data_IF_209860188554
#
_entry.id   IF_209860188554
#
_cell.length_a   1.000
_cell.length_b   1.000
_cell.length_c   1.000
_cell.angle_alpha   90.00
_cell.angle_beta   90.00
_cell.angle_gamma   90.00
#
_symmetry.space_group_name_H-M   'P 1'
#
loop_
_entity.id
_entity.type
_entity.pdbx_description
1 polymer ?
#
# COMPACT_ATOMS: atom_id res chain seq x y z
N UNK A 1 33.10 -51.71 25.24
CA UNK A 1 33.81 -50.30 26.12
C UNK A 1 33.34 -49.78 25.02
N UNK A 2 31.93 -49.25 24.80
CA UNK A 2 32.13 -47.64 23.42
C UNK A 2 30.85 -47.14 24.39
N UNK A 3 31.11 -45.99 24.94
CA UNK A 3 30.95 -44.70 25.53
C UNK A 3 29.80 -43.79 24.78
N UNK A 4 28.57 -44.22 25.18
CA UNK A 4 27.19 -43.38 24.39
C UNK A 4 27.42 -41.85 25.12
N UNK A 5 28.01 -41.15 24.42
CA UNK A 5 27.90 -39.53 24.95
C UNK A 5 26.71 -39.32 24.48
N UNK A 6 25.59 -38.98 25.36
CA UNK A 6 24.14 -38.56 25.31
C UNK A 6 24.45 -36.58 24.87
N UNK A 7 24.45 -36.44 23.54
CA UNK A 7 24.51 -34.50 23.15
C UNK A 7 23.18 -34.32 23.94
N UNK A 8 23.13 -33.99 25.16
CA UNK A 8 21.87 -33.04 25.38
C UNK A 8 22.43 -31.36 24.42
N UNK A 9 21.52 -31.40 23.36
CA UNK A 9 20.88 -30.54 22.90
C UNK A 9 19.94 -29.44 24.18
N UNK A 10 21.19 -28.00 24.13
CA UNK A 10 19.77 -27.17 25.74
C UNK A 10 19.90 -26.42 24.67
N UNK A 11 18.60 -26.74 24.75
CA UNK A 11 17.62 -25.70 23.88
C UNK A 11 17.35 -24.67 24.77
N UNK A 12 17.94 -23.62 24.62
CA UNK A 12 17.85 -22.25 25.47
C UNK A 12 16.51 -21.52 25.30
N UNK A 13 16.09 -21.42 25.86
CA UNK A 13 14.30 -21.57 25.75
C UNK A 13 14.60 -19.91 26.15
N UNK A 14 14.84 -19.14 24.98
CA UNK A 14 14.87 -17.71 24.54
C UNK A 14 13.61 -17.06 25.43
N UNK A 15 13.33 -16.40 26.71
CA UNK A 15 12.31 -16.27 27.74
C UNK A 15 12.27 -14.76 27.03
N UNK A 16 11.08 -14.07 27.03
CA UNK A 16 10.66 -12.84 26.78
C UNK A 16 9.52 -12.65 25.68
N UNK A 17 8.82 -11.46 25.72
CA UNK A 17 7.33 -11.26 24.67
C UNK A 17 8.00 -11.53 23.34
N UNK A 18 7.38 -12.09 22.99
CA UNK A 18 7.26 -12.60 21.26
C UNK A 18 6.09 -12.07 20.20
N UNK A 19 6.71 -11.90 19.13
CA UNK A 19 5.68 -11.14 18.30
C UNK A 19 5.60 -12.26 17.19
N UNK A 20 4.58 -13.09 16.94
CA UNK A 20 4.51 -14.46 16.16
C UNK A 20 3.70 -13.71 14.68
N UNK A 21 4.67 -13.30 13.89
CA UNK A 21 4.21 -13.02 12.04
C UNK A 21 3.86 -13.76 11.60
N UNK A 22 2.70 -13.69 11.05
CA UNK A 22 1.76 -15.19 10.54
C UNK A 22 1.41 -14.19 9.33
N UNK A 23 1.91 -14.93 8.29
CA UNK A 23 1.82 -14.22 6.70
C UNK A 23 1.23 -15.43 6.10
N UNK A 24 -0.36 -14.89 5.57
CA UNK A 24 -0.78 -15.87 4.73
C UNK A 24 -0.86 -15.62 3.40
N UNK A 25 -1.31 -16.38 2.24
CA UNK A 25 -0.88 -16.35 1.13
C UNK A 25 -1.46 -14.99 0.40
N UNK A 26 -0.62 -14.13 -0.17
CA UNK A 26 -1.18 -12.94 -0.88
C UNK A 26 -0.57 -12.00 -0.47
N UNK A 27 0.79 -12.24 -0.11
CA UNK A 27 2.07 -11.06 0.32
C UNK A 27 3.12 -11.41 1.16
N UNK A 28 3.71 -10.21 1.67
CA UNK A 28 4.58 -10.49 2.78
C UNK A 28 4.31 -9.41 3.57
N UNK A 29 4.99 -9.37 4.98
CA UNK A 29 5.03 -8.42 6.11
C UNK A 29 6.59 -8.06 6.21
N UNK A 30 6.86 -6.59 6.16
CA UNK A 30 8.44 -6.24 6.38
C UNK A 30 8.41 -5.31 7.09
N UNK A 31 9.44 -4.72 8.52
CA UNK A 31 9.62 -3.42 8.41
C UNK A 31 9.93 -2.45 8.37
N UNK A 32 9.89 -1.22 8.86
CA UNK A 32 10.36 0.28 7.88
C UNK A 32 11.97 0.05 8.39
N UNK A 33 12.42 -0.57 8.91
CA UNK A 33 13.76 -0.30 9.24
C UNK A 33 14.89 -1.98 8.68
N UNK A 34 14.16 -2.65 7.98
CA UNK A 34 14.41 -3.37 7.02
C UNK A 34 15.19 -4.27 7.97
N UNK A 35 14.84 -4.47 9.22
CA UNK A 35 15.46 -5.90 10.24
C UNK A 35 14.35 -6.83 9.93
N UNK A 36 13.30 -6.79 9.98
CA UNK A 36 12.34 -8.21 10.09
C UNK A 36 11.90 -8.52 8.14
N UNK A 37 12.09 -9.46 7.97
CA UNK A 37 11.21 -9.92 6.80
C UNK A 37 10.72 -11.17 6.73
N UNK A 38 9.42 -11.04 6.49
CA UNK A 38 8.17 -12.24 6.90
C UNK A 38 7.81 -13.05 5.38
N UNK A 39 8.19 -13.69 4.48
CA UNK A 39 7.91 -13.68 3.12
C UNK A 39 6.33 -14.97 3.75
N UNK A 40 5.43 -14.88 2.11
CA UNK A 40 4.47 -15.51 2.55
C UNK A 40 4.46 -16.89 2.91
N UNK A 41 3.56 -17.05 3.93
CA UNK A 41 3.19 -18.84 4.30
C UNK A 41 4.06 -19.26 4.81
N UNK A 42 5.09 -18.15 5.43
CA UNK A 42 6.01 -18.40 6.50
C UNK A 42 5.07 -17.35 7.94
N UNK A 43 5.96 -18.22 9.06
CA UNK A 43 5.59 -17.70 10.77
C UNK A 43 6.93 -17.10 10.60
N UNK A 44 7.50 -16.14 11.29
CA UNK A 44 8.34 -15.74 11.61
C UNK A 44 7.97 -14.73 12.96
N UNK A 45 9.00 -15.53 14.31
CA UNK A 45 9.42 -15.06 15.64
C UNK A 45 10.24 -14.05 15.83
N UNK A 46 9.36 -12.71 16.43
CA UNK A 46 10.63 -11.09 16.74
C UNK A 46 10.12 -11.48 18.22
N UNK A 47 11.69 -11.70 18.95
CA UNK A 47 11.79 -11.21 20.05
C UNK A 47 11.54 -9.99 20.70
N UNK A 48 10.91 -9.24 21.86
CA UNK A 48 10.59 -8.13 22.55
C UNK A 48 11.75 -8.07 23.91
N UNK A 49 12.53 -7.54 24.03
CA UNK A 49 12.78 -8.32 25.67
C UNK A 49 13.52 -6.83 26.53
N UNK A 50 13.20 -5.55 25.79
CA UNK A 50 13.27 -4.40 26.32
C UNK A 50 12.31 -3.32 26.13
N UNK A 51 12.93 -1.82 26.56
CA UNK A 51 11.64 -1.39 26.19
C UNK A 51 12.20 -0.03 25.19
N UNK A 52 13.33 -0.71 24.10
CA UNK A 52 14.11 0.39 23.45
C UNK A 52 13.47 -0.40 21.48
N UNK A 53 12.45 -1.67 21.59
CA UNK A 53 11.73 -1.94 20.73
C UNK A 53 10.92 -0.95 20.01
N UNK A 54 10.93 -0.36 18.68
CA UNK A 54 10.74 0.65 18.33
C UNK A 54 10.64 0.27 16.39
N UNK A 55 9.36 -0.62 15.90
CA UNK A 55 9.43 -0.72 14.61
C UNK A 55 7.63 -0.52 14.02
N UNK A 56 7.75 -0.54 12.69
CA UNK A 56 7.00 -0.50 12.09
C UNK A 56 6.39 -1.55 10.56
N UNK A 57 5.41 -2.09 10.97
CA UNK A 57 5.81 -3.26 10.16
C UNK A 57 4.44 -3.12 8.85
N UNK A 58 4.89 -3.21 7.62
CA UNK A 58 4.24 -2.83 6.56
C UNK A 58 4.19 -4.20 5.65
N UNK A 59 2.46 -4.34 5.70
CA UNK A 59 1.98 -5.52 4.84
C UNK A 59 2.22 -5.00 3.11
N UNK A 60 2.93 -5.91 2.83
CA UNK A 60 3.10 -6.04 1.42
C UNK A 60 2.49 -6.93 0.74
N UNK A 61 1.35 -6.82 -0.03
CA UNK A 61 0.77 -7.54 -1.09
C UNK A 61 1.15 -8.09 -2.47
N UNK A 62 1.49 -8.63 -2.50
CA UNK A 62 1.66 -9.43 -3.82
C UNK A 62 0.48 -9.40 -5.22
N UNK A 63 0.95 -9.09 -6.89
CA UNK A 63 0.14 -9.01 -7.37
C UNK A 63 -0.94 -9.86 -7.17
N UNK A 64 -2.21 -8.87 -7.62
CA UNK A 64 -3.72 -10.07 -7.69
C UNK A 64 -4.03 -9.73 -6.49
N UNK A 65 -3.77 -8.96 -5.61
CA UNK A 65 -4.24 -9.02 -3.76
C UNK A 65 -3.86 -7.57 -3.48
N UNK A 66 -4.74 -7.60 -2.46
CA UNK A 66 -4.80 -6.30 -1.33
C UNK A 66 -4.71 -6.49 -0.12
N UNK A 67 -3.90 -5.65 0.94
CA UNK A 67 -4.00 -5.57 1.97
C UNK A 67 -5.44 -5.48 2.90
N UNK A 68 -6.00 -5.95 3.32
CA UNK A 68 -7.69 -5.62 3.96
C UNK A 68 -7.49 -5.38 5.31
N UNK A 69 -6.38 -4.82 5.93
CA UNK A 69 -5.99 -4.40 7.29
C UNK A 69 -5.63 -5.72 7.92
N UNK A 70 -5.12 -5.13 9.47
CA UNK A 70 -4.33 -6.37 9.89
C UNK A 70 -5.72 -6.67 11.07
N UNK A 71 -5.86 -8.74 11.04
CA UNK A 71 -6.72 -9.66 11.62
C UNK A 71 -6.76 -9.25 12.90
N UNK A 72 -8.31 -9.00 13.12
CA UNK A 72 -9.02 -8.73 14.46
C UNK A 72 -9.12 -10.15 15.16
N UNK A 73 -7.77 -10.73 16.39
CA UNK A 73 -7.93 -11.90 16.95
C UNK A 73 -7.47 -11.49 18.25
N UNK A 74 -7.87 -12.93 19.37
CA UNK A 74 -7.57 -12.92 20.35
C UNK A 74 -5.41 -12.41 20.13
N UNK A 75 -5.51 -11.50 21.43
CA UNK A 75 -3.68 -11.07 21.01
C UNK A 75 -3.48 -10.64 20.19
N UNK A 76 -3.80 -10.23 19.62
CA UNK A 76 -3.79 -9.83 17.66
C UNK A 76 -3.39 -8.55 17.91
N UNK A 77 -1.80 -7.99 17.13
CA UNK A 77 -1.73 -6.51 17.18
C UNK A 77 -2.23 -5.74 16.07
N UNK A 78 -2.66 -4.59 16.09
CA UNK A 78 -2.95 -3.74 15.17
C UNK A 78 -4.12 -4.02 14.17
N UNK A 79 -5.02 -4.74 15.40
CA UNK A 79 -6.16 -5.65 14.53
C UNK A 79 -7.50 -4.45 14.40
N UNK A 80 -7.83 -4.49 13.01
CA UNK A 80 -8.94 -3.80 12.20
C UNK A 80 -8.28 -2.44 11.45
N UNK A 81 -6.72 -2.41 11.43
CA UNK A 81 -6.04 -1.01 11.12
C UNK A 81 -5.77 -1.30 10.08
N UNK A 82 -6.19 -0.45 8.57
CA UNK A 82 -5.78 -0.45 7.25
C UNK A 82 -4.68 -0.05 6.64
N UNK A 83 -3.72 0.66 7.46
CA UNK A 83 -2.61 1.01 7.40
C UNK A 83 -1.17 0.44 8.08
N UNK A 84 -0.20 0.55 8.10
CA UNK A 84 1.22 0.30 8.84
C UNK A 84 0.90 -0.40 10.51
N UNK A 85 1.45 -1.14 10.39
CA UNK A 85 1.12 -1.81 12.49
C UNK A 85 2.54 -1.22 13.10
N UNK A 86 2.16 0.01 13.62
CA UNK A 86 3.48 0.45 14.65
C UNK A 86 3.58 0.17 16.22
N UNK A 87 4.53 -0.53 16.40
CA UNK A 87 4.59 -1.50 17.43
C UNK A 87 5.98 -0.84 18.27
N UNK A 88 5.67 -0.17 19.48
CA UNK A 88 6.82 0.63 20.23
C UNK A 88 6.46 0.07 21.60
N UNK A 89 7.76 0.04 22.40
CA UNK A 89 7.90 -0.48 24.01
C UNK A 89 8.29 1.32 25.20
N UNK A 90 9.01 1.71 24.36
CA UNK A 90 9.42 3.23 24.96
C UNK A 90 8.06 3.45 26.44
N UNK A 91 6.69 3.28 25.77
CA UNK A 91 6.22 4.28 27.01
C UNK A 91 6.01 3.14 28.27
N UNK A 92 6.44 2.01 27.88
CA UNK A 92 6.65 0.75 29.54
C UNK A 92 7.88 1.63 30.61
N UNK A 93 8.52 2.65 30.34
CA UNK A 93 9.43 3.14 30.98
C UNK A 93 8.71 3.44 32.22
N UNK A 94 9.30 2.91 33.75
CA UNK A 94 8.39 3.24 35.12
C UNK A 94 7.00 2.98 35.21
N UNK A 95 6.59 2.09 34.00
CA UNK A 95 5.23 1.31 34.71
C UNK A 95 5.63 -0.23 35.30
N UNK A 96 5.53 -1.02 36.02
CA UNK A 96 5.77 -2.15 36.68
C UNK A 96 4.91 -3.33 35.79
N UNK A 97 3.70 -2.86 35.81
CA UNK A 97 2.99 -3.64 34.89
C UNK A 97 3.23 -3.47 33.80
N UNK A 98 3.31 -3.02 33.21
CA UNK A 98 4.06 -3.34 31.27
C UNK A 98 5.14 -3.59 30.98
N UNK A 99 6.42 -3.64 32.01
CA UNK A 99 7.61 -4.46 32.22
C UNK A 99 7.52 -6.04 32.39
N UNK A 100 6.56 -6.28 33.42
CA UNK A 100 6.05 -7.56 33.41
C UNK A 100 5.42 -8.37 31.81
N UNK A 101 5.20 -7.67 30.93
CA UNK A 101 4.84 -8.46 29.70
C UNK A 101 6.14 -8.53 28.85
N UNK A 102 7.07 -7.79 28.84
CA UNK A 102 8.58 -7.95 28.69
C UNK A 102 9.24 -8.88 28.93
N UNK A 103 9.01 -9.41 30.32
CA UNK A 103 9.84 -10.22 30.95
C UNK A 103 8.79 -11.55 31.19
N UNK A 104 7.55 -11.66 30.43
CA UNK A 104 6.93 -12.74 30.30
C UNK A 104 6.67 -13.76 28.93
N UNK A 105 6.34 -14.75 28.84
CA UNK A 105 6.65 -15.49 27.70
C UNK A 105 5.25 -15.65 26.94
N UNK A 106 5.26 -14.61 26.48
CA UNK A 106 3.98 -14.19 25.96
C UNK A 106 4.29 -13.98 24.69
N UNK A 107 2.71 -14.79 23.56
CA UNK A 107 3.11 -14.48 22.20
C UNK A 107 1.76 -13.61 22.05
N UNK A 108 1.94 -12.50 21.44
CA UNK A 108 1.46 -11.92 20.40
C UNK A 108 1.13 -12.17 18.33
N UNK A 109 0.14 -11.82 18.15
CA UNK A 109 0.10 -11.89 16.90
C UNK A 109 0.19 -10.71 15.93
N UNK A 110 1.15 -10.76 14.71
CA UNK A 110 0.92 -9.69 13.64
C UNK A 110 0.64 -10.79 12.52
N UNK A 111 -0.63 -10.53 12.10
CA UNK A 111 -1.40 -11.09 10.95
C UNK A 111 -1.85 -10.40 9.73
N UNK A 112 -1.94 -10.03 8.81
CA UNK A 112 -2.07 -9.22 7.64
C UNK A 112 -3.56 -10.21 6.93
N UNK A 113 -4.41 -9.15 6.39
CA UNK A 113 -5.69 -9.87 5.84
C UNK A 113 -4.95 -9.52 4.62
N UNK A 114 -4.89 -10.38 3.60
CA UNK A 114 -4.84 -10.30 2.02
C UNK A 114 -6.26 -10.96 1.71
N UNK A 115 -6.88 -9.93 0.64
CA UNK A 115 -7.53 -10.23 -0.05
C UNK A 115 -7.61 -10.69 -1.55
N UNK A 116 -7.99 -11.31 -2.34
CA UNK A 116 -7.65 -11.80 -3.66
C UNK A 116 -8.27 -10.52 -4.36
N UNK A 117 -7.77 -9.71 -4.99
CA UNK A 117 -8.82 -8.73 -5.96
C UNK A 117 -9.01 -9.66 -7.05
N UNK A 118 -10.09 -9.26 -7.25
CA UNK A 118 -11.50 -9.88 -8.08
C UNK A 118 -11.27 -9.47 -9.35
N UNK A 119 -10.42 -10.18 -10.36
CA UNK A 119 -9.93 -10.06 -12.04
C UNK A 119 -11.36 -10.14 -12.41
N UNK A 120 -12.00 -8.82 -12.45
CA UNK A 120 -13.04 -8.83 -12.97
C UNK A 120 -13.14 -8.89 -14.55
N UNK A 121 -12.84 -9.68 -15.89
CA UNK A 121 -12.36 -9.71 -17.21
C UNK A 121 -13.22 -8.87 -18.01
N UNK A 122 -13.81 -7.87 -17.61
CA UNK A 122 -14.43 -6.90 -17.73
C UNK A 122 -14.12 -5.60 -17.05
N UNK A 123 -13.58 -5.51 -15.79
CA UNK A 123 -13.50 -4.77 -14.83
C UNK A 123 -12.76 -3.67 -15.48
N UNK A 124 -13.62 -1.77 -15.81
CA UNK A 124 -12.94 -1.17 -15.82
C UNK A 124 -12.21 -0.35 -14.86
N UNK A 125 -11.08 0.26 -14.73
CA UNK A 125 -10.52 1.44 -13.94
C UNK A 125 -11.12 2.69 -13.99
N UNK A 126 -11.54 3.07 -12.93
CA UNK A 126 -12.28 4.31 -12.94
C UNK A 126 -10.97 5.13 -11.99
N UNK A 127 -11.38 6.62 -11.99
CA UNK A 127 -10.16 7.56 -11.67
C UNK A 127 -11.27 8.52 -11.30
N UNK A 128 -11.03 8.66 -9.78
CA UNK A 128 -11.91 10.07 -8.90
C UNK A 128 -10.68 10.78 -8.52
N UNK A 129 -11.18 12.23 -8.40
CA UNK A 129 -10.23 13.43 -8.00
C UNK A 129 -10.88 13.66 -6.72
N UNK A 130 -10.60 14.88 -6.06
CA UNK A 130 -10.74 15.98 -4.82
C UNK A 130 -10.58 15.22 -3.53
N UNK A 131 -10.66 15.98 -2.93
CA UNK A 131 -9.82 15.85 -1.18
C UNK A 131 -10.24 14.23 -0.52
N UNK A 132 -11.24 14.33 -0.96
CA UNK A 132 -11.62 12.79 -0.36
C UNK A 132 -12.44 12.22 -1.45
N UNK A 133 -11.24 12.14 -2.61
CA UNK A 133 -11.79 11.12 -3.65
C UNK A 133 -13.46 10.91 -4.43
N UNK A 134 -13.69 11.70 -4.43
CA UNK A 134 -15.39 11.85 -4.53
C UNK A 134 -15.64 12.52 -6.05
N UNK A 135 -14.94 12.54 -6.82
CA UNK A 135 -14.88 13.28 -7.78
C UNK A 135 -14.78 12.82 -8.91
N UNK A 136 -15.68 12.43 -9.36
CA UNK A 136 -15.47 10.79 -10.98
C UNK A 136 -14.84 11.91 -11.82
N UNK A 137 -13.62 11.31 -12.33
CA UNK A 137 -12.47 11.85 -13.47
C UNK A 137 -13.20 10.95 -14.92
N UNK A 138 -13.17 10.20 -15.09
CA UNK A 138 -13.70 8.97 -15.82
C UNK A 138 -12.92 7.62 -15.75
N UNK A 139 -12.53 7.22 -17.12
CA UNK A 139 -12.50 5.30 -16.81
C UNK A 139 -11.14 5.16 -17.72
N UNK A 140 -10.16 4.84 -17.10
CA UNK A 140 -8.93 4.77 -17.95
C UNK A 140 -8.68 3.59 -18.91
N UNK A 141 -9.28 2.43 -18.66
CA UNK A 141 -9.03 0.94 -19.45
C UNK A 141 -10.58 1.09 -20.63
N UNK A 142 -11.30 1.97 -20.75
CA UNK A 142 -12.69 2.06 -21.64
C UNK A 142 -12.01 2.60 -22.81
N UNK A 143 -12.63 2.16 -23.78
CA UNK A 143 -12.53 2.18 -25.35
C UNK A 143 -12.36 3.29 -25.59
N UNK A 144 -11.35 4.24 -26.43
CA UNK A 144 -11.25 5.46 -27.18
C UNK A 144 -12.61 6.08 -27.41
N UNK A 145 -13.48 5.57 -27.62
CA UNK A 145 -15.10 5.78 -28.43
C UNK A 145 -15.75 5.93 -27.14
N UNK A 146 -15.91 5.69 -25.75
CA UNK A 146 -16.39 5.04 -24.76
C UNK A 146 -16.61 6.58 -23.77
N UNK A 147 -17.77 7.39 -24.01
CA UNK A 147 -18.28 8.32 -23.62
C UNK A 147 -17.44 8.42 -22.52
N UNK A 148 -17.50 8.12 -21.22
CA UNK A 148 -16.64 8.05 -19.77
C UNK A 148 -15.11 8.03 -20.05
N UNK A 149 -13.95 7.16 -21.25
CA UNK A 149 -12.95 7.47 -21.70
C UNK A 149 -12.03 8.79 -21.37
N UNK A 150 -10.66 8.41 -20.32
CA UNK A 150 -9.84 9.69 -20.47
C UNK A 150 -9.57 9.52 -21.73
N UNK A 151 -9.87 9.00 -22.80
CA UNK A 151 -8.40 8.52 -24.23
C UNK A 151 -9.83 9.44 -25.45
N UNK A 152 -11.50 9.17 -24.58
CA UNK A 152 -12.08 10.21 -25.77
C UNK A 152 -12.31 11.68 -25.65
N UNK A 153 -11.11 12.45 -26.87
CA UNK A 153 -11.02 14.15 -27.15
C UNK A 153 -12.48 14.12 -27.38
N UNK A 154 -13.44 13.47 -27.38
CA UNK A 154 -14.80 14.43 -27.57
C UNK A 154 -15.74 14.37 -26.24
N UNK A 155 -14.65 13.56 -25.34
CA UNK A 155 -16.02 13.67 -24.03
C UNK A 155 -15.34 15.13 -23.15
N UNK A 156 -15.82 15.25 -21.98
CA UNK A 156 -15.20 15.78 -20.88
C UNK A 156 -14.24 15.09 -20.33
N UNK A 157 -13.80 14.09 -19.94
CA UNK A 157 -13.15 13.37 -19.99
C UNK A 157 -11.45 13.01 -20.59
N UNK A 158 -11.51 13.00 -21.16
CA UNK A 158 -10.71 12.92 -22.27
C UNK A 158 -10.08 14.01 -23.32
N UNK A 159 -10.96 15.42 -23.09
CA UNK A 159 -10.83 16.63 -24.00
C UNK A 159 -9.77 17.30 -23.19
N UNK A 160 -8.28 18.12 -23.98
CA UNK A 160 -7.79 18.85 -23.40
C UNK A 160 -8.17 20.54 -22.64
N UNK A 161 -9.57 20.29 -22.90
CA UNK A 161 -9.85 21.85 -23.02
C UNK A 161 -10.72 21.48 -21.64
N UNK A 162 -11.50 20.90 -21.51
CA UNK A 162 -12.44 19.79 -20.42
C UNK A 162 -11.85 20.08 -19.16
N UNK A 163 -12.71 21.49 -17.71
CA UNK A 163 -12.26 21.45 -16.67
C UNK A 163 -12.12 20.54 -16.00
N UNK A 164 -12.97 19.31 -16.16
CA UNK A 164 -12.09 18.09 -15.13
C UNK A 164 -11.55 16.84 -16.10
N UNK A 165 -10.71 17.22 -17.04
CA UNK A 165 -9.97 16.41 -17.58
C UNK A 165 -8.88 16.79 -17.00
N UNK A 166 -7.87 15.19 -17.07
CA UNK A 166 -6.42 15.02 -16.45
C UNK A 166 -5.99 15.79 -17.98
N UNK A 167 -6.48 16.21 -19.18
CA UNK A 167 -5.19 16.27 -19.95
C UNK A 167 -5.67 18.06 -20.27
N UNK A 168 -6.20 18.46 -19.48
CA UNK A 168 -6.29 19.79 -19.63
C UNK A 168 -5.21 20.63 -18.44
N UNK A 169 -4.24 20.96 -19.04
CA UNK A 169 -3.11 21.47 -18.74
C UNK A 169 -3.19 22.86 -17.99
N UNK A 170 -4.41 23.35 -18.04
CA UNK A 170 -5.06 24.74 -17.19
C UNK A 170 -5.93 24.37 -16.08
N UNK A 171 -6.21 23.12 -16.09
CA UNK A 171 -6.96 22.81 -14.81
C UNK A 171 -6.61 22.15 -13.61
N UNK A 172 -7.48 21.92 -12.84
CA UNK A 172 -6.83 21.40 -11.19
C UNK A 172 -6.51 19.86 -11.44
N UNK A 173 -7.26 19.03 -12.46
CA UNK A 173 -6.65 17.66 -12.16
C UNK A 173 -5.67 17.38 -13.32
N UNK A 174 -5.19 18.22 -14.31
CA UNK A 174 -4.36 18.64 -15.39
C UNK A 174 -3.05 19.38 -15.14
N UNK A 175 -3.36 20.31 -14.39
CA UNK A 175 -1.55 21.03 -14.46
C UNK A 175 -0.91 20.71 -13.58
N UNK A 176 0.46 20.82 -13.77
CA UNK A 176 1.65 20.80 -13.22
C UNK A 176 1.58 21.28 -11.43
N UNK A 177 0.63 22.01 -11.24
CA UNK A 177 1.24 22.62 -9.99
C UNK A 177 -0.13 22.38 -9.19
N UNK A 178 -1.21 22.06 -9.56
CA UNK A 178 -2.42 21.87 -8.85
C UNK A 178 -2.20 21.03 -8.09
N UNK A 179 -2.81 20.58 -6.27
CA UNK A 179 -2.44 19.60 -5.85
C UNK A 179 -3.79 18.52 -5.48
N UNK A 180 -4.43 18.46 -6.66
CA UNK A 180 -5.68 17.48 -7.00
C UNK A 180 -5.05 17.00 -8.47
N UNK A 181 -3.85 17.56 -8.86
CA UNK A 181 -3.63 16.69 -10.40
C UNK A 181 -2.16 15.90 -10.13
N UNK A 182 -2.57 14.82 -10.88
CA UNK A 182 -1.45 13.58 -10.81
C UNK A 182 -0.41 13.80 -11.69
N UNK A 183 -0.23 14.88 -12.18
CA UNK A 183 1.33 15.35 -12.66
C UNK A 183 2.08 16.17 -12.06
N UNK A 184 1.87 16.96 -10.88
CA UNK A 184 2.26 17.63 -9.94
C UNK A 184 2.97 16.75 -8.84
N UNK A 185 4.50 16.55 -8.89
CA UNK A 185 5.49 15.83 -7.91
C UNK A 185 5.32 16.27 -6.67
N UNK A 186 4.73 17.21 -6.44
CA UNK A 186 4.09 17.31 -4.67
C UNK A 186 2.74 17.69 -4.45
N UNK A 187 2.12 16.94 -4.83
CA UNK A 187 0.55 16.60 -4.80
C UNK A 187 0.13 16.34 -3.35
N UNK A 188 -0.25 16.28 -2.93
CA UNK A 188 -1.48 15.85 -1.73
C UNK A 188 -2.65 15.68 -1.95
N UNK A 189 -3.49 15.61 -3.01
CA UNK A 189 -4.40 14.91 -2.89
C UNK A 189 -4.80 14.45 -4.43
N UNK A 190 -3.69 13.28 -5.02
CA UNK A 190 -3.85 13.05 -6.37
C UNK A 190 -5.27 12.29 -6.65
N UNK A 191 -5.60 12.12 -7.69
CA UNK A 191 -6.57 10.73 -8.37
C UNK A 191 -6.67 9.53 -7.93
N UNK A 192 -7.50 8.87 -7.35
CA UNK A 192 -7.89 7.92 -6.98
C UNK A 192 -8.06 6.73 -7.71
N UNK A 193 -7.43 5.72 -7.86
CA UNK A 193 -8.04 4.39 -8.83
C UNK A 193 -8.47 3.22 -8.46
N UNK A 194 -9.94 3.35 -8.90
CA UNK A 194 -10.65 2.34 -8.59
C UNK A 194 -11.21 1.26 -9.66
N UNK A 195 -11.51 -0.41 -9.34
CA UNK A 195 -12.22 -0.44 -10.35
C UNK A 195 -14.24 -0.52 -10.01
N UNK A 196 -14.56 -0.89 -11.20
CA UNK A 196 -16.15 -0.80 -10.63
C UNK A 196 -16.76 -1.74 -9.39
N UNK A 197 -16.10 -2.26 -8.84
CA UNK A 197 -16.74 -3.01 -7.73
C UNK A 197 -16.15 -2.19 -6.48
N UNK A 198 -15.16 -1.16 -6.81
CA UNK A 198 -15.02 0.48 -5.74
C UNK A 198 -13.82 -0.37 -5.00
N UNK A 199 -13.03 -1.37 -5.93
CA UNK A 199 -11.58 -1.99 -5.43
C UNK A 199 -10.83 -0.94 -5.36
N UNK A 200 -9.94 -0.37 -4.67
CA UNK A 200 -8.75 0.68 -4.59
C UNK A 200 -7.45 0.12 -5.47
N UNK A 201 -6.61 0.54 -6.18
CA UNK A 201 -5.46 0.40 -6.44
C UNK A 201 -4.18 1.41 -6.39
N UNK A 202 -4.08 2.28 -5.73
CA UNK A 202 -3.37 3.61 -5.35
C UNK A 202 -4.18 4.53 -5.94
N UNK A 203 -3.03 5.60 -5.50
CA UNK A 203 -3.58 6.72 -6.21
C UNK A 203 -2.67 6.87 -7.88
N UNK A 204 -3.09 7.85 -8.75
CA UNK A 204 -2.16 8.15 -10.23
C UNK A 204 -1.78 9.41 -9.73
N UNK A 205 -0.18 9.15 -9.60
CA UNK A 205 0.96 10.62 -8.76
C UNK A 205 2.05 10.39 -9.30
N UNK A 206 2.66 11.53 -9.48
CA UNK A 206 4.02 12.10 -9.96
C UNK A 206 4.21 11.60 -8.87
N UNK A 207 4.02 12.18 -7.75
CA UNK A 207 4.63 12.15 -6.29
C UNK A 207 5.13 10.96 -5.97
N UNK A 208 6.47 10.88 -6.08
CA UNK A 208 6.76 9.11 -5.59
C UNK A 208 7.29 8.89 -4.45
N UNK A 209 7.45 10.12 -3.46
CA UNK A 209 7.27 9.65 -2.14
C UNK A 209 5.76 9.37 -1.55
N UNK A 210 4.38 9.29 -1.93
CA UNK A 210 3.20 8.60 -1.35
C UNK A 210 3.36 7.91 -1.63
N UNK A 211 3.46 7.03 -0.27
CA UNK A 211 3.26 5.22 0.15
C UNK A 211 1.99 4.60 -0.75
N UNK A 212 1.04 5.41 -0.85
CA UNK A 212 -0.55 4.67 -1.84
C UNK A 212 -0.39 5.03 -3.08
N UNK A 213 0.72 5.75 -3.73
CA UNK A 213 0.82 5.23 -5.06
C UNK A 213 0.50 4.26 -5.77
N UNK A 214 0.32 4.32 -6.76
CA UNK A 214 -0.38 2.80 -7.57
C UNK A 214 0.91 1.98 -7.65
N UNK A 215 1.04 0.75 -8.04
CA UNK A 215 1.59 -0.63 -8.52
C UNK A 215 1.67 -0.97 -9.75
N UNK A 216 0.52 -0.34 -10.40
CA UNK A 216 0.34 -0.35 -11.71
C UNK A 216 0.89 0.21 -12.81
N UNK A 217 2.55 -0.30 -13.27
CA UNK A 217 3.14 -0.06 -13.99
C UNK A 217 3.04 1.12 -15.13
N UNK A 218 2.25 0.73 -16.06
CA UNK A 218 1.90 1.63 -16.79
C UNK A 218 1.00 2.66 -16.59
N UNK A 219 0.64 3.20 -15.71
CA UNK A 219 0.08 4.36 -15.05
C UNK A 219 1.03 5.20 -14.21
N UNK A 220 2.08 4.20 -13.46
CA UNK A 220 3.35 5.54 -12.83
C UNK A 220 4.13 5.68 -14.10
N UNK A 221 4.05 4.91 -15.36
CA UNK A 221 4.85 5.45 -16.63
C UNK A 221 4.21 6.61 -17.15
N UNK A 222 2.78 7.09 -17.14
CA UNK A 222 1.98 7.75 -17.39
C UNK A 222 2.36 8.90 -16.54
N UNK A 223 2.03 8.81 -15.13
CA UNK A 223 2.34 10.24 -14.42
C UNK A 223 4.02 10.66 -14.49
N UNK A 224 4.47 9.52 -14.84
CA UNK A 224 5.89 9.89 -14.87
C UNK A 224 6.20 10.78 -15.65
N UNK A 225 6.19 10.30 -17.02
CA UNK A 225 6.19 11.02 -18.28
C UNK A 225 5.38 12.46 -18.43
N UNK A 226 3.95 12.18 -18.13
CA UNK A 226 3.05 13.57 -17.93
C UNK A 226 3.63 14.92 -17.00
N UNK A 227 4.51 14.21 -15.56
CA UNK A 227 5.26 15.07 -14.56
C UNK A 227 6.49 15.94 -15.37
N UNK A 228 6.93 14.85 -16.54
CA UNK A 228 8.26 15.07 -17.62
C UNK A 228 8.63 16.18 -18.01
N UNK A 229 8.78 18.01 -18.07
CA UNK A 229 9.07 18.75 -19.10
C UNK A 229 9.56 18.32 -20.36
N UNK A 230 9.96 17.04 -20.30
CA UNK A 230 10.45 16.69 -21.71
C UNK A 230 9.48 16.70 -22.39
N UNK A 231 8.26 16.09 -21.70
CA UNK A 231 7.13 15.54 -23.07
C UNK A 231 5.73 16.97 -22.98
N UNK A 232 5.32 17.29 -23.94
CA UNK A 232 4.18 17.82 -23.61
C UNK A 232 2.76 17.05 -23.37
N UNK A 233 1.97 17.41 -22.38
CA UNK A 233 0.73 16.78 -21.74
C UNK A 233 -0.20 16.21 -23.34
N UNK A 234 -0.19 16.69 -24.16
CA UNK A 234 -0.66 15.82 -25.22
C UNK A 234 -0.08 14.95 -25.47
N UNK A 235 1.52 15.14 -25.95
CA UNK A 235 2.22 13.87 -26.59
C UNK A 235 2.26 12.48 -26.08
N UNK A 236 2.04 12.66 -24.27
CA UNK A 236 1.52 11.66 -23.13
C UNK A 236 0.42 10.98 -23.36
N UNK A 237 -0.88 12.00 -23.55
CA UNK A 237 -1.62 11.33 -23.78
C UNK A 237 -2.02 10.77 -24.85
N UNK A 238 -1.35 10.89 -26.70
CA UNK A 238 -1.74 10.22 -27.30
C UNK A 238 -0.82 9.16 -27.54
N UNK A 239 0.33 9.01 -26.58
CA UNK A 239 1.50 7.50 -26.31
C UNK A 239 0.52 6.88 -25.14
N UNK A 240 -0.48 7.55 -24.42
CA UNK A 240 -1.19 6.41 -23.60
C UNK A 240 -2.86 5.64 -24.16
N UNK A 241 -3.22 6.80 -25.24
CA UNK A 241 -4.53 6.54 -25.40
C UNK A 241 -4.03 5.87 -26.91
N UNK A 242 -3.12 5.33 -27.71
CA UNK A 242 -3.18 4.42 -29.27
C UNK A 242 -2.79 3.43 -28.74
#
# INVERSE_FOLDING_TARGET
MIRLMILLLAAFALSGCKIEIVVPNGGNVVSASGAYGCAQGERCIVEVSDIFFDETFIAEPRAGYRFAGWKKRDRGLCGGRLGDCELETSAFEGNPVLMMFLEADEVFYLEPVFEVIPVNSNGHLLLYGGVTSDYYLGCITCTRLDPESICNSNSIFGSPRAVDSIWNRFGDFGSTSSELSPWNRFASYPPAIFDQAGLFYGYLTANTADPQRTRLVLLQDLADYAADGRYTLQAVQDWFCN
#
